data_IF_128241783533
#
_entry.id   IF_128241783533
#
_cell.length_a   1.000
_cell.length_b   1.000
_cell.length_c   1.000
_cell.angle_alpha   90.00
_cell.angle_beta   90.00
_cell.angle_gamma   90.00
#
_symmetry.space_group_name_H-M   'P 1'
#
loop_
_entity.id
_entity.type
_entity.pdbx_description
1 polymer ?
#
# COMPACT_ATOMS: atom_id res chain seq x y z
N UNK A 1 22.18 2.81 -9.64
CA UNK A 1 21.33 3.64 -10.03
C UNK A 1 20.95 3.94 -8.16
N UNK A 2 20.74 4.91 -7.36
CA UNK A 2 20.17 5.20 -6.29
C UNK A 2 18.98 5.29 -6.31
N UNK A 3 18.07 4.75 -5.52
CA UNK A 3 16.81 5.15 -4.62
C UNK A 3 16.73 6.38 -4.33
N UNK A 4 15.49 7.55 -4.57
CA UNK A 4 14.90 8.71 -4.46
C UNK A 4 16.33 9.53 -4.78
N UNK A 5 16.49 8.99 -6.23
CA UNK A 5 17.83 10.19 -6.80
C UNK A 5 17.21 10.61 -7.62
N UNK A 6 16.96 11.82 -8.72
CA UNK A 6 16.64 12.24 -9.70
C UNK A 6 17.66 11.92 -11.05
N UNK A 7 17.56 11.34 -11.82
CA UNK A 7 17.94 10.80 -12.84
C UNK A 7 18.25 11.80 -14.17
N UNK A 8 18.45 12.52 -14.81
CA UNK A 8 18.50 12.79 -16.68
C UNK A 8 19.33 12.27 -17.81
N UNK A 9 18.79 12.07 -18.60
CA UNK A 9 19.38 11.57 -19.84
C UNK A 9 19.96 13.27 -20.76
N UNK A 10 21.09 13.13 -21.03
CA UNK A 10 21.28 14.44 -21.82
C UNK A 10 21.25 13.49 -23.51
N UNK A 11 21.14 14.22 -24.22
CA UNK A 11 21.61 13.56 -25.58
C UNK A 11 22.08 14.87 -26.86
N UNK A 12 23.33 14.31 -27.25
CA UNK A 12 23.98 15.44 -28.30
C UNK A 12 23.20 14.95 -29.71
N UNK A 13 22.65 15.51 -30.68
CA UNK A 13 23.11 15.11 -32.24
C UNK A 13 23.26 15.82 -32.73
N UNK A 14 23.76 15.20 -34.13
CA UNK A 14 24.12 16.51 -35.09
C UNK A 14 23.30 15.88 -36.56
N UNK A 15 22.92 16.90 -37.42
CA UNK A 15 22.48 16.80 -38.34
C UNK A 15 23.32 15.91 -39.26
N UNK A 16 22.79 14.17 -40.17
CA UNK A 16 23.35 14.00 -41.26
C UNK A 16 23.64 15.03 -42.15
N UNK A 17 25.36 14.65 -42.64
CA UNK A 17 24.85 15.63 -44.28
C UNK A 17 24.26 15.63 -45.35
N UNK A 18 23.78 16.87 -45.59
CA UNK A 18 22.44 16.95 -46.40
C UNK A 18 21.22 17.48 -45.52
N UNK A 19 21.29 17.20 -44.07
CA UNK A 19 19.57 17.28 -43.50
C UNK A 19 20.58 18.72 -42.68
N UNK A 20 18.95 19.18 -41.77
CA UNK A 20 18.92 20.36 -41.25
C UNK A 20 17.33 19.93 -40.01
N UNK A 21 17.92 20.64 -38.87
CA UNK A 21 16.62 21.05 -38.00
C UNK A 21 16.00 22.36 -37.81
N UNK A 22 15.70 22.33 -39.26
CA UNK A 22 14.89 23.71 -39.50
C UNK A 22 13.42 23.35 -39.44
N UNK A 23 12.89 24.20 -38.62
CA UNK A 23 11.40 23.63 -38.36
C UNK A 23 10.91 22.54 -37.27
N UNK A 24 12.16 22.33 -36.57
CA UNK A 24 12.50 21.34 -35.56
C UNK A 24 11.47 22.54 -34.23
N UNK A 25 11.05 21.64 -33.39
CA UNK A 25 10.68 22.72 -32.15
C UNK A 25 10.38 21.96 -31.02
N UNK A 26 10.83 22.66 -29.83
CA UNK A 26 10.94 21.52 -28.56
C UNK A 26 9.27 20.97 -28.40
N UNK A 27 8.71 20.74 -28.54
CA UNK A 27 7.13 20.45 -28.38
C UNK A 27 7.04 19.30 -29.35
N UNK A 28 7.86 19.31 -30.19
CA UNK A 28 8.13 17.85 -31.56
C UNK A 28 9.16 17.32 -30.96
N UNK A 29 10.23 17.33 -29.61
CA UNK A 29 11.05 16.25 -29.37
C UNK A 29 10.80 15.67 -28.38
N UNK A 30 10.58 14.55 -28.28
CA UNK A 30 10.39 13.27 -27.18
C UNK A 30 11.47 12.63 -27.12
N UNK A 31 11.76 12.14 -25.45
CA UNK A 31 12.34 11.15 -25.02
C UNK A 31 11.19 9.78 -24.40
N UNK A 32 11.51 8.45 -24.96
CA UNK A 32 10.69 8.01 -24.76
C UNK A 32 9.31 8.00 -24.99
N UNK A 33 9.00 8.46 -25.94
CA UNK A 33 7.39 8.74 -26.26
C UNK A 33 6.58 10.32 -24.93
N UNK A 34 7.95 10.61 -24.32
CA UNK A 34 7.37 12.01 -23.26
C UNK A 34 7.81 13.27 -24.14
N UNK A 35 7.46 14.05 -23.81
CA UNK A 35 8.56 15.81 -24.02
C UNK A 35 9.54 15.53 -23.65
N UNK A 36 10.41 16.67 -24.32
CA UNK A 36 11.61 16.56 -23.95
C UNK A 36 11.50 17.75 -22.31
N UNK A 37 11.90 17.68 -21.65
CA UNK A 37 12.49 18.65 -20.51
C UNK A 37 13.10 19.98 -20.90
N UNK A 38 14.04 20.05 -21.66
CA UNK A 38 14.97 21.26 -22.21
C UNK A 38 14.93 20.49 -23.82
N UNK A 39 15.12 21.65 -24.97
CA UNK A 39 15.70 21.42 -26.58
C UNK A 39 16.34 22.89 -26.50
N UNK A 40 17.64 22.47 -27.22
CA UNK A 40 18.69 23.82 -27.45
C UNK A 40 19.21 23.19 -28.67
N UNK A 41 19.61 24.08 -29.95
CA UNK A 41 19.82 24.08 -31.07
C UNK A 41 21.23 24.97 -31.03
N UNK A 42 22.21 24.31 -31.58
CA UNK A 42 23.27 24.88 -31.73
C UNK A 42 23.71 25.54 -30.07
N UNK A 43 24.22 24.36 -29.38
CA UNK A 43 24.17 24.22 -27.93
C UNK A 43 25.64 25.48 -27.47
N UNK A 44 25.34 26.57 -27.06
CA UNK A 44 26.91 27.24 -26.74
C UNK A 44 28.28 26.70 -25.94
N UNK A 45 27.23 25.57 -25.23
CA UNK A 45 28.36 24.93 -23.89
C UNK A 45 29.00 23.61 -24.85
N UNK A 46 28.43 23.13 -26.24
CA UNK A 46 28.60 22.08 -26.76
C UNK A 46 29.47 22.48 -28.60
N UNK A 47 30.31 23.34 -28.60
CA UNK A 47 30.62 23.32 -30.08
C UNK A 47 30.78 22.31 -31.45
N UNK A 48 30.31 22.35 -31.91
CA UNK A 48 30.24 21.24 -33.20
C UNK A 48 28.87 20.14 -32.59
N UNK A 49 28.25 20.47 -31.97
CA UNK A 49 26.68 19.89 -31.88
C UNK A 49 25.39 20.56 -32.48
N UNK A 50 24.53 19.96 -33.31
CA UNK A 50 24.04 20.30 -33.96
C UNK A 50 22.68 20.79 -32.98
N UNK A 51 22.22 19.73 -32.12
CA UNK A 51 21.08 19.98 -30.90
C UNK A 51 21.51 18.95 -29.62
N UNK A 52 20.74 19.83 -28.56
CA UNK A 52 20.95 19.26 -27.33
C UNK A 52 19.45 19.25 -26.98
N UNK A 53 18.88 17.72 -26.22
CA UNK A 53 18.05 17.15 -25.99
C UNK A 53 17.95 16.31 -24.60
N UNK A 54 17.73 17.31 -23.52
CA UNK A 54 17.78 17.28 -21.76
C UNK A 54 16.34 16.38 -21.67
N UNK A 55 16.54 15.07 -20.87
CA UNK A 55 14.68 14.38 -20.53
C UNK A 55 15.16 14.28 -19.23
N UNK A 56 14.38 14.83 -17.82
CA UNK A 56 14.35 13.96 -16.70
C UNK A 56 13.40 12.81 -16.84
N UNK A 57 14.29 12.00 -15.93
CA UNK A 57 13.88 10.65 -15.84
C UNK A 57 12.47 10.58 -14.70
N UNK A 58 11.88 10.04 -14.44
CA UNK A 58 11.23 9.89 -13.20
C UNK A 58 11.88 9.12 -11.77
N UNK A 59 11.66 9.50 -10.66
CA UNK A 59 12.45 9.45 -9.91
C UNK A 59 12.06 7.93 -9.74
N UNK A 60 13.26 7.09 -9.25
CA UNK A 60 12.75 5.53 -9.70
C UNK A 60 12.72 5.77 -7.62
N UNK A 61 11.17 5.08 -7.15
CA UNK A 61 11.18 4.31 -6.17
C UNK A 61 11.38 3.32 -5.99
N UNK A 62 12.24 2.97 -5.32
CA UNK A 62 12.86 1.74 -4.94
C UNK A 62 11.27 1.36 -4.24
N UNK A 63 10.90 -0.18 -4.83
CA UNK A 63 9.53 -0.92 -4.48
C UNK A 63 10.32 -1.77 -3.21
N UNK A 64 10.41 -1.30 -1.92
CA UNK A 64 11.20 -2.25 -0.84
C UNK A 64 9.86 -3.56 -0.89
N UNK A 65 10.83 -4.55 -0.50
CA UNK A 65 9.88 -5.56 -0.16
C UNK A 65 9.98 -6.13 1.20
N UNK A 66 8.34 -6.38 1.80
CA UNK A 66 8.14 -6.51 2.79
C UNK A 66 8.31 -7.75 3.18
N UNK A 67 9.14 -8.45 4.13
CA UNK A 67 9.85 -9.56 5.11
C UNK A 67 8.71 -9.98 5.77
N UNK A 68 8.17 -9.11 6.55
CA UNK A 68 7.11 -9.41 7.67
C UNK A 68 6.24 -8.26 7.92
N UNK A 69 5.33 -8.66 8.55
CA UNK A 69 4.15 -7.54 9.15
C UNK A 69 4.24 -7.82 10.71
N UNK A 70 4.12 -6.73 11.94
CA UNK A 70 4.25 -6.65 13.11
C UNK A 70 3.23 -5.93 14.00
N UNK A 71 2.34 -6.15 14.52
CA UNK A 71 0.99 -5.20 15.13
C UNK A 71 2.36 -4.48 16.15
N UNK A 72 1.93 -3.50 15.98
CA UNK A 72 3.25 -2.49 16.74
C UNK A 72 2.32 -1.80 18.08
N UNK A 73 1.14 -2.02 18.22
CA UNK A 73 0.33 -1.40 19.38
C UNK A 73 -0.87 -2.12 18.76
N UNK A 74 -1.64 -2.54 19.85
CA UNK A 74 -2.80 -3.24 20.42
C UNK A 74 -3.98 -2.51 19.92
N UNK A 75 -4.82 -3.15 19.60
CA UNK A 75 -6.18 -2.46 19.28
C UNK A 75 -6.84 -2.32 20.63
N UNK A 76 -7.65 -1.24 20.75
CA UNK A 76 -8.33 -0.57 21.92
C UNK A 76 -8.92 -1.61 22.32
N UNK A 77 -9.83 -2.80 21.91
CA UNK A 77 -10.96 -3.56 22.32
C UNK A 77 -10.06 -5.24 21.74
N UNK A 78 -10.26 -5.59 23.13
CA UNK A 78 -9.39 -6.80 22.83
C UNK A 78 -10.47 -8.09 23.07
N UNK A 79 -11.72 -7.81 23.95
CA UNK A 79 -12.59 -8.31 24.58
C UNK A 79 -13.72 -8.62 23.91
N UNK A 80 -14.56 -9.51 23.35
CA UNK A 80 -15.71 -9.55 22.31
C UNK A 80 -16.71 -10.64 22.83
N UNK A 81 -18.35 -10.59 22.98
CA UNK A 81 -18.88 -11.40 22.69
C UNK A 81 -18.96 -12.22 21.13
N UNK A 82 -19.85 -13.15 21.70
CA UNK A 82 -20.27 -13.91 20.31
C UNK A 82 -21.03 -13.56 19.45
N UNK A 83 -20.77 -13.03 17.89
CA UNK A 83 -21.12 -12.17 16.80
C UNK A 83 -21.04 -10.80 17.14
N UNK A 84 -20.18 -10.46 17.47
CA UNK A 84 -19.47 -9.15 17.48
C UNK A 84 -18.16 -9.23 16.44
N UNK A 85 -18.01 -7.88 15.84
CA UNK A 85 -17.29 -7.44 14.82
C UNK A 85 -16.10 -7.33 15.37
N UNK A 86 -14.94 -7.68 15.06
CA UNK A 86 -13.81 -7.18 15.62
C UNK A 86 -13.51 -5.78 15.03
N UNK A 87 -12.94 -4.80 15.93
CA UNK A 87 -12.94 -3.31 15.97
C UNK A 87 -10.77 -2.83 15.99
N UNK A 88 -10.59 -2.42 14.76
CA UNK A 88 -8.92 -2.65 14.76
C UNK A 88 -8.91 -0.92 15.33
N UNK A 89 -9.71 -0.19 15.84
CA UNK A 89 -9.63 0.84 16.13
C UNK A 89 -8.41 1.06 17.60
N UNK A 90 -7.14 2.06 17.18
CA UNK A 90 -5.96 2.24 17.91
C UNK A 90 -5.11 0.97 17.43
N UNK A 91 -5.41 0.03 16.63
CA UNK A 91 -4.38 -0.78 15.99
C UNK A 91 -3.39 -0.43 15.35
N UNK A 92 -1.96 -0.36 15.61
CA UNK A 92 -0.89 0.10 14.26
C UNK A 92 -0.37 -1.45 13.79
N UNK A 93 -0.39 -1.39 12.69
CA UNK A 93 0.19 -2.47 11.97
C UNK A 93 1.41 -1.81 10.84
N UNK A 94 2.80 -2.62 11.67
CA UNK A 94 3.95 -1.39 10.51
C UNK A 94 4.60 -3.05 9.70
N UNK A 95 4.82 -2.78 8.64
CA UNK A 95 6.20 -3.56 7.71
C UNK A 95 7.55 -3.23 8.19
N UNK A 96 7.70 -4.59 7.82
CA UNK A 96 9.33 -4.29 7.97
C UNK A 96 9.57 -5.40 6.94
N UNK A 97 10.80 -4.68 6.33
CA UNK A 97 11.13 -4.74 4.71
C UNK A 97 12.32 -5.75 4.64
N UNK A 98 13.02 -6.39 3.49
CA UNK A 98 14.24 -7.21 3.90
C UNK A 98 15.31 -6.27 3.94
N UNK A 99 15.56 -4.88 3.73
CA UNK A 99 16.22 -3.90 4.00
C UNK A 99 16.76 -3.46 5.49
N UNK A 100 15.84 -4.14 6.40
CA UNK A 100 16.00 -3.58 7.58
C UNK A 100 14.93 -2.71 8.50
N UNK A 101 14.49 -1.98 7.48
CA UNK A 101 13.90 -0.62 7.61
C UNK A 101 12.34 -0.81 7.97
N UNK A 102 11.93 -0.33 8.40
CA UNK A 102 10.17 -0.68 9.01
C UNK A 102 9.37 0.75 8.95
N UNK A 103 7.97 0.82 8.84
CA UNK A 103 7.01 1.94 8.13
C UNK A 103 5.70 1.07 8.81
N UNK A 104 4.84 2.09 9.50
CA UNK A 104 3.28 2.07 9.70
C UNK A 104 2.85 1.68 8.38
N UNK A 105 1.79 0.96 8.17
CA UNK A 105 1.36 0.37 6.52
C UNK A 105 -0.49 0.08 7.65
N UNK A 106 -1.36 0.58 6.11
CA UNK A 106 -2.93 1.12 6.12
C UNK A 106 -3.27 -0.41 5.27
N UNK A 107 -2.27 -0.82 4.47
CA UNK A 107 -2.61 -1.85 3.51
C UNK A 107 -2.83 -3.36 3.75
N UNK A 108 -3.65 -3.90 4.30
CA UNK A 108 -3.79 -5.02 5.16
C UNK A 108 -5.76 -5.34 5.33
N UNK A 109 -5.65 -6.76 5.28
CA UNK A 109 -7.20 -7.50 5.33
C UNK A 109 -6.91 -7.99 6.74
N UNK A 110 -8.21 -7.96 7.05
CA UNK A 110 -8.51 -8.54 8.09
C UNK A 110 -9.19 -9.87 7.94
N UNK A 111 -9.09 -11.18 8.35
CA UNK A 111 -9.19 -12.10 8.29
C UNK A 111 -10.46 -12.62 9.66
N UNK A 112 -11.61 -13.41 9.47
CA UNK A 112 -12.24 -14.20 10.37
C UNK A 112 -12.49 -12.87 11.93
N UNK A 113 -12.84 -11.49 11.08
CA UNK A 113 -12.70 -10.09 12.12
C UNK A 113 -14.31 -9.84 11.83
N UNK A 114 -14.69 -10.11 10.90
CA UNK A 114 -16.54 -9.78 10.62
C UNK A 114 -17.76 -10.28 11.06
N UNK A 115 -17.30 -11.31 12.39
CA UNK A 115 -18.40 -12.11 13.30
C UNK A 115 -17.61 -13.13 14.01
N UNK A 116 -17.17 -12.71 15.03
CA UNK A 116 -16.78 -13.58 15.60
C UNK A 116 -17.31 -14.60 16.63
N UNK A 117 -17.04 -15.81 16.89
CA UNK A 117 -17.52 -17.00 17.12
C UNK A 117 -16.62 -17.30 19.00
N UNK A 118 -17.71 -17.83 19.61
CA UNK A 118 -16.98 -17.92 20.63
C UNK A 118 -15.78 -18.98 20.96
N UNK A 119 -15.06 -18.66 21.59
CA UNK A 119 -13.77 -18.91 22.20
C UNK A 119 -12.60 -19.37 20.98
N UNK A 120 -12.47 -17.78 19.82
CA UNK A 120 -12.05 -17.55 18.73
C UNK A 120 -10.87 -16.70 19.66
N UNK A 121 -10.06 -17.55 19.49
CA UNK A 121 -8.59 -16.66 20.39
C UNK A 121 -7.74 -15.74 19.35
N UNK A 122 -8.65 -15.52 17.85
CA UNK A 122 -7.41 -14.94 17.06
C UNK A 122 -7.85 -14.16 15.85
N UNK A 123 -7.40 -12.78 15.04
CA UNK A 123 -8.00 -12.42 13.93
C UNK A 123 -6.60 -12.69 13.38
N UNK A 124 -6.50 -12.88 11.73
CA UNK A 124 -5.54 -12.81 11.44
C UNK A 124 -5.37 -11.66 10.07
N UNK A 125 -4.41 -10.35 10.34
CA UNK A 125 -4.28 -9.72 10.01
C UNK A 125 -3.46 -9.77 8.56
N UNK A 126 -3.52 -9.81 7.13
CA UNK A 126 -2.77 -10.13 5.94
C UNK A 126 -2.40 -8.88 5.69
N UNK A 127 -1.49 -8.73 4.75
CA UNK A 127 -0.68 -7.43 3.96
C UNK A 127 -1.17 -7.83 2.98
N UNK A 128 -1.78 -6.76 2.35
CA UNK A 128 -2.61 -6.07 0.86
C UNK A 128 -1.62 -5.95 -0.21
N UNK A 129 -0.34 -6.63 -1.29
CA UNK A 129 0.38 -5.79 -1.98
C UNK A 129 -0.19 -6.10 -3.33
N UNK A 130 -2.02 -6.10 -2.96
CA UNK A 130 -2.52 -6.30 -4.90
C UNK A 130 -2.54 -7.93 -5.18
N UNK A 131 -2.35 -8.55 -4.62
CA UNK A 131 -2.06 -10.13 -4.62
C UNK A 131 -3.21 -10.31 -3.78
N UNK A 132 -3.86 -11.61 -5.05
CA UNK A 132 -4.92 -12.57 -3.95
C UNK A 132 -4.51 -13.53 -2.70
N UNK A 133 -2.81 -13.59 -2.67
CA UNK A 133 -2.23 -14.33 -1.06
C UNK A 133 -1.08 -14.05 -0.91
N UNK A 134 -0.44 -12.77 -0.41
CA UNK A 134 0.52 -12.41 -0.22
C UNK A 134 1.88 -13.41 0.94
N UNK A 135 0.84 -13.92 1.87
CA UNK A 135 1.16 -15.34 2.09
C UNK A 135 1.87 -14.28 3.92
N UNK A 136 2.04 -13.35 3.47
CA UNK A 136 2.35 -12.50 5.29
C UNK A 136 1.72 -11.84 6.08
N UNK A 137 1.22 -12.20 7.03
CA UNK A 137 0.43 -12.29 8.01
C UNK A 137 0.66 -12.77 9.20
N UNK A 138 -0.05 -11.50 10.23
CA UNK A 138 0.12 -11.40 11.90
C UNK A 138 -1.47 -11.89 12.24
N UNK A 139 -1.31 -12.59 13.33
CA UNK A 139 -2.35 -12.62 14.71
C UNK A 139 -2.09 -11.84 16.07
N UNK A 140 -3.62 -11.40 15.78
CA UNK A 140 -4.42 -10.15 16.75
C UNK A 140 -4.91 -11.49 17.24
N UNK A 141 -4.42 -11.32 18.72
CA UNK A 141 -5.33 -11.88 20.28
C UNK A 141 -6.23 -11.39 20.01
N UNK A 142 -7.43 -11.91 20.58
CA UNK A 142 -8.68 -11.69 21.20
C UNK A 142 -9.51 -12.76 22.27
N UNK A 143 -10.16 -11.96 22.59
CA UNK A 143 -11.19 -13.22 23.80
C UNK A 143 -11.95 -13.00 23.56
N UNK A 144 -13.14 -13.78 22.71
CA UNK A 144 -14.46 -13.78 22.48
C UNK A 144 -15.50 -15.14 23.59
N UNK A 145 -16.17 -14.13 24.64
CA UNK A 145 -17.03 -14.85 25.30
C UNK A 145 -18.56 -15.17 24.62
N UNK A 146 -19.14 -15.87 25.72
CA UNK A 146 -20.24 -16.52 24.97
C UNK A 146 -21.16 -15.58 24.67
N UNK A 147 -22.30 -15.15 23.84
CA UNK A 147 -22.65 -14.38 24.02
C UNK A 147 -24.14 -14.61 25.12
N UNK A 148 -24.26 -13.67 26.02
CA UNK A 148 -25.20 -13.60 26.94
C UNK A 148 -26.69 -12.81 26.72
N UNK A 149 -27.04 -13.68 25.67
CA UNK A 149 -28.42 -12.70 25.55
C UNK A 149 -29.82 -12.84 26.64
N UNK A 150 -30.43 -11.64 26.23
CA UNK A 150 -30.75 -11.61 27.69
C UNK A 150 -32.03 -12.47 27.94
N UNK A 151 -32.07 -13.50 28.63
CA UNK A 151 -33.11 -14.02 28.89
C UNK A 151 -34.25 -13.79 29.38
N UNK A 152 -35.01 -12.87 28.85
CA UNK A 152 -36.41 -12.55 29.94
C UNK A 152 -37.14 -13.54 30.26
N UNK A 153 -37.07 -14.07 31.62
CA UNK A 153 -38.08 -15.17 32.34
C UNK A 153 -39.74 -14.13 32.19
N UNK A 154 -40.31 -14.55 31.52
CA UNK A 154 -41.51 -14.50 31.93
C UNK A 154 -42.49 -15.48 32.33
N UNK A 155 -43.44 -15.16 33.08
CA UNK A 155 -43.70 -15.88 34.35
C UNK A 155 -45.37 -16.01 33.69
N UNK A 156 -45.82 -16.82 33.45
CA UNK A 156 -47.60 -17.03 32.82
C UNK A 156 -48.38 -17.59 33.96
N UNK A 157 -48.27 -17.60 35.19
CA UNK A 157 -49.35 -18.29 36.20
C UNK A 157 -48.80 -19.68 36.49
N UNK A 158 -47.76 -19.70 36.19
CA UNK A 158 -47.08 -21.30 36.86
C UNK A 158 -46.02 -21.50 36.42
N UNK A 159 -45.82 -21.38 34.94
CA UNK A 159 -44.39 -22.00 34.54
C UNK A 159 -43.21 -20.81 34.06
N UNK A 160 -42.47 -21.42 34.04
CA UNK A 160 -40.95 -20.34 33.85
C UNK A 160 -40.66 -21.18 32.42
N UNK A 161 -40.60 -20.35 31.74
CA UNK A 161 -40.06 -20.63 30.45
C UNK A 161 -38.89 -19.30 29.65
N UNK A 162 -38.24 -20.24 28.87
CA UNK A 162 -36.95 -19.02 28.45
C UNK A 162 -37.51 -18.70 27.56
N UNK A 163 -37.51 -17.80 27.02
CA UNK A 163 -37.91 -17.09 25.77
C UNK A 163 -36.01 -16.96 24.84
N UNK A 164 -36.08 -18.16 23.93
CA UNK A 164 -35.40 -18.55 23.20
C UNK A 164 -35.38 -17.46 21.81
N UNK A 165 -35.20 -16.06 22.06
CA UNK A 165 -35.00 -15.39 20.57
C UNK A 165 -33.54 -16.52 19.92
N UNK A 166 -33.78 -17.00 18.77
CA UNK A 166 -33.00 -17.17 17.75
C UNK A 166 -32.44 -16.04 16.98
#
# INVERSE_FOLDING_TARGET
IQADTQYAVEIFVNAKTGYTYTGLTGDKVTVNGKKASEFEKNPSTQPGVDMRVFHELEVLKVVKKVERIEITTQPAKTEYMAGDKFDPKGMVVTAVYEDGTSEPITNYIIFRGDKLVQGQADVTIQYDDGSANSGINVKQTITVKPYVGDHRHTYDGGSWYADAKS
#
